data_IF_175994519853
#
_entry.id   IF_175994519853
#
_cell.length_a   1.000
_cell.length_b   1.000
_cell.length_c   1.000
_cell.angle_alpha   90.00
_cell.angle_beta   90.00
_cell.angle_gamma   90.00
#
_symmetry.space_group_name_H-M   'P 1'
#
loop_
_entity.id
_entity.type
_entity.pdbx_description
1 polymer ?
#
# COMPACT_ATOMS: atom_id res chain seq x y z
N UNK A 1 -29.26 3.72 -34.26
CA UNK A 1 -27.67 2.83 -34.22
C UNK A 1 -26.39 3.28 -33.83
N UNK A 2 -26.96 4.15 -34.75
CA UNK A 2 -25.04 4.98 -35.12
C UNK A 2 -24.74 5.83 -33.37
N UNK A 3 -25.74 6.49 -32.88
CA UNK A 3 -25.56 7.18 -31.38
C UNK A 3 -24.92 6.83 -30.26
N UNK A 4 -25.23 5.09 -30.23
CA UNK A 4 -24.80 4.38 -28.86
C UNK A 4 -23.83 3.49 -29.21
N UNK A 5 -23.40 3.64 -30.29
CA UNK A 5 -22.12 2.84 -30.83
C UNK A 5 -20.73 3.86 -30.24
N UNK A 6 -21.33 5.63 -30.50
CA UNK A 6 -20.33 6.07 -30.52
C UNK A 6 -20.38 6.88 -28.94
N UNK A 7 -21.14 6.31 -28.36
CA UNK A 7 -21.32 6.59 -27.12
C UNK A 7 -20.43 5.72 -26.24
N UNK A 8 -20.80 4.42 -26.32
CA UNK A 8 -19.72 3.19 -25.99
C UNK A 8 -18.07 3.41 -26.19
N UNK A 9 -17.82 4.20 -27.63
CA UNK A 9 -16.43 4.36 -27.91
C UNK A 9 -16.13 5.57 -26.96
N UNK A 10 -16.78 6.26 -26.71
CA UNK A 10 -16.06 7.58 -25.97
C UNK A 10 -16.16 6.57 -24.25
N UNK A 11 -17.22 6.23 -24.17
CA UNK A 11 -17.02 5.44 -22.79
C UNK A 11 -15.65 4.91 -22.60
N UNK A 12 -15.21 3.97 -23.58
CA UNK A 12 -14.21 3.52 -23.48
C UNK A 12 -12.93 4.04 -23.91
N UNK A 13 -13.00 5.45 -24.49
CA UNK A 13 -11.91 5.98 -24.51
C UNK A 13 -12.11 6.92 -23.14
N UNK A 14 -12.83 7.11 -22.32
CA UNK A 14 -12.85 8.13 -21.17
C UNK A 14 -12.06 7.09 -20.10
N UNK A 15 -13.01 5.73 -20.05
CA UNK A 15 -12.30 4.77 -19.47
C UNK A 15 -10.91 4.82 -19.21
N UNK A 16 -10.43 4.38 -20.02
CA UNK A 16 -8.70 4.55 -20.93
C UNK A 16 -8.14 5.83 -20.11
N UNK A 17 -8.63 7.03 -20.58
CA UNK A 17 -8.27 8.06 -19.73
C UNK A 17 -7.74 8.12 -18.29
N UNK A 18 -9.19 7.96 -17.42
CA UNK A 18 -9.28 7.67 -16.06
C UNK A 18 -8.15 6.68 -15.61
N UNK A 19 -8.01 5.54 -16.46
CA UNK A 19 -6.82 4.63 -15.80
C UNK A 19 -5.55 5.24 -15.25
N UNK A 20 -5.12 5.89 -16.76
CA UNK A 20 -3.62 6.48 -16.79
C UNK A 20 -3.70 7.38 -15.58
N UNK A 21 -4.85 8.35 -15.66
CA UNK A 21 -4.50 9.10 -14.34
C UNK A 21 -4.58 8.07 -12.55
N UNK A 22 -5.80 7.81 -12.51
CA UNK A 22 -5.62 6.90 -11.70
C UNK A 22 -4.06 6.39 -11.13
N UNK A 23 -3.40 5.54 -12.09
CA UNK A 23 -2.49 4.98 -12.10
C UNK A 23 -1.36 6.06 -11.41
N UNK A 24 -1.33 7.68 -12.37
CA UNK A 24 -0.34 8.65 -11.86
C UNK A 24 -0.36 8.96 -10.55
N UNK A 25 -2.09 9.05 -9.87
CA UNK A 25 -2.30 8.98 -8.33
C UNK A 25 -1.93 7.97 -7.24
N UNK A 26 -0.96 7.16 -8.12
CA UNK A 26 -0.66 6.00 -7.56
C UNK A 26 -1.92 4.90 -6.93
N UNK A 27 -3.03 4.86 -7.05
CA UNK A 27 -4.50 4.92 -7.12
C UNK A 27 -4.27 3.43 -8.11
N UNK A 28 -3.58 2.23 -8.29
CA UNK A 28 -3.61 1.16 -8.96
C UNK A 28 -4.62 0.68 -9.26
N UNK A 29 -5.72 0.19 -8.18
CA UNK A 29 -7.00 -0.42 -8.04
C UNK A 29 -7.81 0.25 -9.00
N UNK A 30 -8.31 1.02 -8.76
CA UNK A 30 -9.05 2.27 -9.35
C UNK A 30 -8.72 2.15 -10.80
N UNK A 31 -7.27 2.24 -11.15
CA UNK A 31 -6.35 2.39 -12.70
C UNK A 31 -7.26 1.05 -12.98
N UNK A 32 -6.98 -0.35 -12.50
CA UNK A 32 -7.15 -1.72 -12.71
C UNK A 32 -8.55 -2.02 -13.45
N UNK A 33 -9.36 -1.16 -12.69
CA UNK A 33 -11.39 -1.63 -12.93
C UNK A 33 -11.66 -0.20 -14.11
N UNK A 34 -11.07 0.20 -14.08
CA UNK A 34 -10.97 1.30 -15.36
C UNK A 34 -10.47 1.03 -16.29
N UNK A 35 -9.63 0.39 -16.64
CA UNK A 35 -8.82 -0.21 -18.01
C UNK A 35 -9.87 -1.36 -17.87
N UNK A 36 -10.04 -1.78 -17.05
CA UNK A 36 -10.57 -3.32 -17.78
C UNK A 36 -12.25 -3.03 -18.45
N UNK A 37 -12.57 -1.98 -17.92
CA UNK A 37 -13.95 -1.68 -18.69
C UNK A 37 -13.86 -1.06 -19.63
N UNK A 38 -12.25 -0.38 -20.23
CA UNK A 38 -12.18 0.24 -21.90
C UNK A 38 -11.96 -1.03 -22.45
N UNK A 39 -11.31 -1.99 -22.00
CA UNK A 39 -10.87 -3.35 -22.69
C UNK A 39 -12.08 -4.08 -22.87
N UNK A 40 -13.08 -3.97 -22.08
CA UNK A 40 -14.42 -4.67 -22.39
C UNK A 40 -15.22 -4.44 -23.40
N UNK A 41 -15.17 -2.75 -23.51
CA UNK A 41 -15.72 -1.67 -24.45
C UNK A 41 -15.19 -1.90 -25.84
N UNK A 42 -14.16 -2.17 -26.11
CA UNK A 42 -12.71 -2.21 -27.27
C UNK A 42 -12.92 -3.18 -27.84
N UNK A 43 -13.18 -4.51 -26.93
CA UNK A 43 -13.48 -5.87 -27.17
C UNK A 43 -14.73 -6.18 -28.36
N UNK A 44 -15.70 -5.60 -27.78
CA UNK A 44 -17.49 -5.62 -28.16
C UNK A 44 -16.95 -4.61 -29.26
N UNK A 45 -16.79 -3.40 -29.27
CA UNK A 45 -16.28 -2.23 -30.35
C UNK A 45 -15.81 -2.92 -31.67
N UNK A 46 -14.68 -2.81 -31.91
CA UNK A 46 -13.33 -3.20 -32.46
C UNK A 46 -12.77 -4.15 -32.85
N UNK A 47 -13.12 -5.60 -31.87
CA UNK A 47 -12.77 -6.53 -31.86
C UNK A 47 -10.96 -6.91 -31.13
N UNK A 48 -11.06 -8.41 -30.59
CA UNK A 48 -9.40 -8.46 -29.79
C UNK A 48 -8.45 -8.35 -30.83
N UNK A 49 -8.31 -8.56 -32.04
CA UNK A 49 -7.15 -8.07 -32.48
C UNK A 49 -7.14 -6.70 -33.43
N UNK A 50 -7.80 -5.65 -33.05
CA UNK A 50 -7.64 -4.29 -32.56
C UNK A 50 -6.73 -3.82 -32.25
N UNK A 51 -5.68 -2.63 -32.58
CA UNK A 51 -4.51 -2.25 -31.98
C UNK A 51 -5.10 -1.80 -30.45
N UNK A 52 -6.31 -0.83 -30.44
CA UNK A 52 -6.65 -0.40 -29.07
C UNK A 52 -6.92 -1.21 -28.35
N UNK A 53 -7.49 -2.78 -28.53
CA UNK A 53 -7.83 -3.61 -27.59
C UNK A 53 -6.72 -4.27 -26.94
N UNK A 54 -5.43 -4.17 -27.94
CA UNK A 54 -4.19 -5.09 -27.31
C UNK A 54 -3.64 -3.66 -26.76
N UNK A 55 -3.36 -2.76 -26.82
CA UNK A 55 -2.74 -1.53 -26.27
C UNK A 55 -3.49 -1.90 -24.78
N UNK A 56 -5.16 -1.93 -24.49
CA UNK A 56 -5.39 -1.75 -23.21
C UNK A 56 -5.78 -3.05 -22.78
N UNK A 57 -5.31 -4.22 -23.06
CA UNK A 57 -4.90 -5.28 -22.78
C UNK A 57 -3.20 -5.31 -21.63
N UNK A 58 -2.41 -4.51 -22.73
CA UNK A 58 -1.33 -4.57 -22.64
C UNK A 58 -0.70 -3.67 -21.00
N UNK A 59 -1.93 -2.69 -21.06
CA UNK A 59 -1.91 -1.62 -19.86
C UNK A 59 -2.42 -2.14 -18.65
N UNK A 60 -3.88 -2.72 -19.03
CA UNK A 60 -4.47 -3.81 -17.73
C UNK A 60 -2.79 -5.00 -16.91
N UNK A 61 -2.51 -5.68 -17.79
CA UNK A 61 -1.51 -6.47 -17.09
C UNK A 61 -0.04 -5.36 -16.28
N UNK A 62 0.04 -4.05 -17.08
CA UNK A 62 1.18 -3.24 -16.33
C UNK A 62 0.59 -2.72 -15.27
N UNK A 63 -0.77 -2.29 -14.79
CA UNK A 63 -1.69 -1.62 -14.07
C UNK A 63 -1.60 -3.00 -12.79
N UNK A 64 -2.07 -4.14 -13.13
CA UNK A 64 -2.11 -5.69 -12.12
C UNK A 64 -0.75 -5.41 -11.75
N UNK A 65 0.57 -5.84 -12.46
CA UNK A 65 1.84 -5.99 -12.04
C UNK A 65 2.28 -4.87 -11.11
N UNK A 66 1.64 -3.45 -11.80
CA UNK A 66 2.08 -2.48 -10.41
C UNK A 66 1.32 -2.35 -9.43
N UNK A 67 -0.06 -2.77 -9.13
CA UNK A 67 -0.88 -3.38 -7.94
C UNK A 67 -0.36 -4.06 -6.78
N UNK A 68 0.01 -5.51 -7.56
CA UNK A 68 0.39 -6.61 -7.01
C UNK A 68 1.99 -5.85 -6.33
N UNK A 69 3.00 -4.95 -7.02
CA UNK A 69 4.27 -4.55 -6.32
C UNK A 69 3.78 -3.61 -5.16
N UNK A 70 2.56 -2.93 -4.83
CA UNK A 70 2.35 -1.32 -3.96
C UNK A 70 2.15 -2.44 -3.25
N UNK A 71 1.21 -3.51 -3.13
CA UNK A 71 0.37 -4.09 -2.07
C UNK A 71 1.72 -5.14 -1.28
N UNK A 72 2.55 -5.73 -1.94
CA UNK A 72 3.90 -6.60 -1.29
C UNK A 72 4.62 -4.69 0.03
N UNK A 73 4.65 -4.01 -0.87
CA UNK A 73 6.13 -2.96 -0.39
C UNK A 73 5.22 -2.42 1.05
N UNK A 74 4.03 -2.40 0.97
CA UNK A 74 2.88 -1.73 2.31
C UNK A 74 3.09 -2.95 3.23
N UNK A 75 2.85 -4.06 2.61
CA UNK A 75 3.32 -5.25 3.89
C UNK A 75 4.51 -5.17 4.41
N UNK A 76 5.50 -5.25 3.79
CA UNK A 76 6.89 -5.27 4.07
C UNK A 76 6.98 -3.95 5.48
N UNK A 77 6.75 -2.76 4.83
CA UNK A 77 6.80 -1.66 5.45
C UNK A 77 5.98 -1.98 6.84
N UNK A 78 4.62 -2.23 6.76
CA UNK A 78 3.94 -2.58 7.58
C UNK A 78 4.95 -3.67 9.07
N UNK A 79 5.47 -5.13 8.45
CA UNK A 79 5.94 -5.58 9.20
C UNK A 79 7.06 -4.51 10.16
N UNK A 80 7.60 -4.17 9.16
CA UNK A 80 9.07 -3.35 9.32
C UNK A 80 8.48 -2.23 10.58
N UNK A 81 7.85 -1.68 10.45
CA UNK A 81 6.83 -0.75 11.53
C UNK A 81 6.68 -1.10 13.05
N UNK A 82 6.02 -2.68 12.39
CA UNK A 82 5.54 -3.59 14.03
C UNK A 82 7.00 -4.13 14.78
N UNK A 83 7.86 -4.33 14.18
CA UNK A 83 9.19 -5.12 14.45
C UNK A 83 10.23 -3.49 15.25
N UNK A 84 9.65 -2.27 14.57
CA UNK A 84 10.58 -1.15 15.04
C UNK A 84 9.53 -0.59 16.44
N UNK A 85 8.35 -0.86 16.55
CA UNK A 85 7.68 -0.76 18.11
C UNK A 85 7.83 -1.76 19.05
N UNK A 86 7.83 -2.82 18.91
CA UNK A 86 8.02 -3.84 19.25
C UNK A 86 9.68 -3.16 20.22
N UNK A 87 10.85 -3.13 19.47
CA UNK A 87 11.90 -3.05 19.91
C UNK A 87 11.87 -2.00 20.55
N UNK A 88 11.09 -0.74 20.41
CA UNK A 88 11.50 0.48 21.64
C UNK A 88 10.06 0.01 22.92
N UNK A 89 9.01 -0.98 22.87
CA UNK A 89 8.52 -1.27 23.74
C UNK A 89 9.62 -2.07 24.45
N UNK A 90 10.01 -2.96 23.97
CA UNK A 90 11.09 -3.58 25.32
C UNK A 90 12.28 -3.24 25.61
N UNK A 91 13.12 -1.94 24.91
CA UNK A 91 13.76 -0.69 25.52
C UNK A 91 13.26 -0.12 26.44
N UNK A 92 12.30 0.15 26.46
CA UNK A 92 11.18 1.07 27.27
C UNK A 92 10.96 0.35 29.01
N UNK A 93 10.85 -0.87 28.53
CA UNK A 93 10.90 -1.93 29.90
C UNK A 93 11.99 -2.46 30.76
N UNK A 94 13.08 -2.53 29.68
CA UNK A 94 14.23 -2.68 30.33
C UNK A 94 15.00 -1.33 30.97
N UNK A 95 15.04 0.07 30.18
CA UNK A 95 15.15 1.26 31.13
C UNK A 95 14.36 1.16 32.25
N UNK A 96 13.33 1.29 32.08
CA UNK A 96 12.10 1.25 33.60
C UNK A 96 12.39 0.46 34.41
N UNK A 97 13.09 -1.03 34.06
CA UNK A 97 13.66 -1.97 35.27
C UNK A 97 15.08 -1.48 35.62
N UNK A 98 15.31 -1.10 34.88
CA UNK A 98 17.27 -0.57 35.27
C UNK A 98 16.87 0.33 36.30
N UNK A 99 16.30 1.10 35.76
CA UNK A 99 15.57 2.32 36.82
C UNK A 99 15.06 2.16 38.12
N UNK A 100 13.97 1.18 38.17
CA UNK A 100 13.52 0.79 39.49
C UNK A 100 14.43 0.07 40.34
N UNK A 101 15.70 -0.88 39.15
CA UNK A 101 16.52 -1.51 40.40
C UNK A 101 17.69 -0.52 41.42
N UNK A 102 18.19 0.47 40.25
CA UNK A 102 18.77 1.99 40.81
C UNK A 102 18.33 2.76 42.00
N UNK A 103 17.04 2.84 42.28
CA UNK A 103 16.74 3.19 43.05
C UNK A 103 16.38 2.14 44.44
N UNK A 104 16.04 0.74 44.31
CA UNK A 104 16.25 -0.30 44.73
C UNK A 104 17.66 -0.68 45.82
N UNK A 105 18.46 0.16 44.88
CA UNK A 105 20.28 -0.31 44.86
C UNK A 105 20.82 1.19 46.26
N UNK A 106 20.35 2.29 45.37
CA UNK A 106 20.41 3.53 46.43
C UNK A 106 19.89 3.58 47.38
N UNK A 107 18.39 2.66 47.85
CA UNK A 107 17.85 2.76 49.40
C UNK A 107 18.47 1.62 50.35
N UNK A 108 19.13 0.57 49.56
CA UNK A 108 19.82 -0.30 50.12
C UNK A 108 21.30 0.18 50.94
N UNK A 109 21.79 1.40 50.39
CA UNK A 109 23.22 1.60 50.74
C UNK A 109 22.89 2.63 51.55
N UNK A 110 21.34 3.49 51.67
CA UNK A 110 21.34 4.85 52.75
C UNK A 110 20.98 4.07 54.27
N UNK A 111 20.07 2.86 54.02
CA UNK A 111 19.70 1.97 55.19
C UNK A 111 21.62 1.51 55.95
N UNK A 112 22.11 0.71 55.32
CA UNK A 112 23.60 0.56 55.40
C UNK A 112 24.27 1.32 56.22
N UNK A 113 24.60 2.38 55.81
CA UNK A 113 25.24 3.61 56.27
C UNK A 113 24.17 4.38 57.64
N UNK A 114 23.33 4.10 58.11
CA UNK A 114 22.68 4.55 59.58
C UNK A 114 22.43 3.17 60.16
N UNK A 115 23.00 2.43 60.36
CA UNK A 115 23.06 1.53 60.85
C UNK A 115 24.29 1.29 61.55
N UNK A 116 25.34 1.90 61.33
CA UNK A 116 26.84 2.02 61.78
C UNK A 116 27.04 2.93 62.69
N UNK A 117 26.44 3.53 63.29
CA UNK A 117 26.44 4.29 64.57
C UNK A 117 26.00 3.94 65.76
#
# INVERSE_FOLDING_TARGET
MSRVMSDRLLEGMISKSSSVVLASLGDFKGAVESEKRAYELFGILLGENHSLTKNSEDALKRFLAAAAHQGKGYVDQAKLQQQEEAALAIANEIEAEEAAEEERRKKKNQKKKKGKK
#
